data_IF_224420585898
#
_entry.id   IF_224420585898
#
_cell.length_a   1.000
_cell.length_b   1.000
_cell.length_c   1.000
_cell.angle_alpha   90.00
_cell.angle_beta   90.00
_cell.angle_gamma   90.00
#
_symmetry.space_group_name_H-M   'P 1'
#
loop_
_entity.id
_entity.type
_entity.pdbx_description
1 polymer ?
#
# COMPACT_ATOMS: atom_id res chain seq x y z
N UNK A 1 6.15 5.26 -27.56
CA UNK A 1 6.25 5.70 -26.31
C UNK A 1 6.72 4.38 -25.10
N UNK A 2 7.48 5.03 -24.20
CA UNK A 2 7.66 3.64 -23.21
C UNK A 2 7.29 3.57 -21.86
N UNK A 3 7.32 2.40 -21.24
CA UNK A 3 7.31 2.34 -19.65
C UNK A 3 7.96 1.98 -19.15
N UNK A 4 9.34 2.36 -18.21
CA UNK A 4 10.45 1.50 -17.07
C UNK A 4 9.97 0.35 -16.26
N UNK A 5 8.54 0.81 -16.02
CA UNK A 5 8.10 -0.34 -15.06
C UNK A 5 7.99 -1.80 -16.01
N UNK A 6 7.92 -1.83 -16.77
CA UNK A 6 7.81 -3.23 -17.53
C UNK A 6 9.00 -3.94 -17.32
N UNK A 7 10.03 -3.17 -17.19
CA UNK A 7 11.20 -4.02 -17.10
C UNK A 7 11.78 -4.13 -16.19
N UNK A 8 11.54 -3.08 -15.38
CA UNK A 8 12.25 -2.50 -13.48
C UNK A 8 11.33 -2.81 -12.46
N UNK A 9 10.43 -2.79 -12.49
CA UNK A 9 9.54 -3.10 -11.66
C UNK A 9 8.99 -4.68 -11.16
N UNK A 10 8.91 -5.40 -10.41
CA UNK A 10 8.37 -6.43 -9.47
C UNK A 10 6.86 -6.35 -8.37
N UNK A 11 5.94 -6.43 -9.02
CA UNK A 11 5.23 -6.64 -8.06
C UNK A 11 4.75 -7.59 -7.86
N UNK A 12 4.23 -8.06 -6.57
CA UNK A 12 4.21 -9.11 -5.67
C UNK A 12 2.33 -8.96 -4.94
N UNK A 13 1.68 -9.63 -5.45
CA UNK A 13 0.00 -9.85 -5.27
C UNK A 13 -0.15 -10.42 -3.90
N UNK A 14 -1.49 -10.07 -3.20
CA UNK A 14 -2.03 -10.53 -2.11
C UNK A 14 -2.50 -11.70 -2.16
N UNK A 15 -2.21 -12.49 -3.53
CA UNK A 15 -2.83 -14.05 -3.66
C UNK A 15 -1.70 -15.18 -4.15
N UNK A 16 -0.15 -14.44 -4.09
CA UNK A 16 0.64 -14.85 -4.18
C UNK A 16 1.70 -14.95 -5.61
N UNK A 17 0.64 -14.64 -6.44
CA UNK A 17 1.50 -14.04 -8.21
C UNK A 17 2.34 -13.12 -8.21
N UNK A 18 2.79 -12.98 -9.18
CA UNK A 18 3.84 -11.66 -9.65
C UNK A 18 3.13 -11.00 -11.24
N UNK A 19 3.17 -9.51 -10.53
CA UNK A 19 2.89 -8.93 -12.12
C UNK A 19 3.94 -7.97 -12.31
N UNK A 20 3.69 -6.81 -12.58
CA UNK A 20 4.60 -6.10 -13.08
C UNK A 20 4.43 -4.09 -13.20
N UNK A 21 2.96 -3.90 -12.55
CA UNK A 21 2.34 -2.64 -12.27
C UNK A 21 0.95 -3.13 -11.42
N UNK A 22 1.08 -2.19 -10.32
CA UNK A 22 -0.17 -2.17 -9.11
C UNK A 22 -1.50 -1.31 -10.50
N UNK A 23 -0.79 -0.78 -11.55
CA UNK A 23 -2.12 0.27 -12.20
C UNK A 23 -2.52 -0.05 -13.38
N UNK A 24 -2.32 -1.31 -13.71
CA UNK A 24 -2.25 -2.28 -14.53
C UNK A 24 -4.14 -2.52 -14.36
N UNK A 25 -4.78 -2.39 -15.83
CA UNK A 25 -6.26 -3.29 -15.68
C UNK A 25 -6.48 -4.39 -16.01
N UNK A 26 -7.42 -5.46 -15.42
CA UNK A 26 -7.11 -7.04 -16.17
C UNK A 26 -5.91 -7.38 -16.53
N UNK A 27 -4.81 -6.99 -16.35
CA UNK A 27 -3.39 -7.58 -16.35
C UNK A 27 -3.40 -9.22 -16.06
N UNK A 28 -2.90 -9.87 -16.75
CA UNK A 28 -2.28 -11.41 -16.34
C UNK A 28 -1.55 -11.05 -15.21
N UNK A 29 -2.10 -12.19 -14.38
CA UNK A 29 -0.75 -12.53 -13.13
C UNK A 29 -0.31 -13.95 -13.31
N UNK A 30 0.97 -13.90 -12.83
CA UNK A 30 1.89 -15.22 -13.10
C UNK A 30 2.01 -16.02 -11.73
N UNK A 31 2.50 -16.91 -11.54
CA UNK A 31 3.01 -17.87 -10.32
C UNK A 31 4.67 -16.80 -10.00
N UNK A 32 5.43 -16.72 -11.06
CA UNK A 32 6.47 -16.33 -10.86
C UNK A 32 7.40 -15.29 -12.49
N UNK A 33 8.14 -14.90 -12.06
CA UNK A 33 8.71 -13.70 -13.19
C UNK A 33 9.47 -14.42 -14.03
N UNK A 34 10.21 -15.84 -14.21
CA UNK A 34 10.11 -17.10 -14.99
C UNK A 34 9.40 -17.57 -16.05
N UNK A 35 8.52 -17.43 -16.11
CA UNK A 35 7.63 -18.24 -16.83
C UNK A 35 7.25 -17.40 -18.40
N UNK A 36 7.44 -18.62 -19.44
CA UNK A 36 7.58 -17.81 -20.92
C UNK A 36 6.33 -17.01 -21.08
N UNK A 37 5.17 -17.23 -20.97
CA UNK A 37 3.78 -16.72 -21.13
C UNK A 37 4.24 -14.96 -20.37
N UNK A 38 4.75 -14.58 -19.17
CA UNK A 38 5.23 -13.44 -19.00
C UNK A 38 5.60 -13.10 -20.02
N UNK A 39 7.16 -13.15 -19.86
CA UNK A 39 7.68 -12.70 -21.12
C UNK A 39 7.22 -12.35 -22.58
N UNK A 40 6.17 -13.58 -23.12
CA UNK A 40 5.49 -13.17 -24.31
C UNK A 40 4.84 -11.65 -24.25
N UNK A 41 3.62 -12.15 -23.01
CA UNK A 41 3.00 -10.73 -23.09
C UNK A 41 3.87 -9.48 -22.86
N UNK A 42 4.79 -9.55 -22.04
CA UNK A 42 5.66 -7.85 -22.13
C UNK A 42 6.42 -8.00 -23.56
N UNK A 43 6.50 -8.52 -24.02
CA UNK A 43 6.74 -8.28 -25.39
C UNK A 43 5.88 -7.61 -26.34
N UNK A 44 4.90 -8.39 -25.84
CA UNK A 44 3.01 -7.65 -26.97
C UNK A 44 3.18 -6.12 -26.48
N UNK A 45 3.17 -6.01 -25.21
CA UNK A 45 2.88 -4.88 -24.36
C UNK A 45 3.73 -3.66 -24.65
N UNK A 46 5.12 -3.90 -24.61
CA UNK A 46 6.32 -2.81 -25.32
C UNK A 46 6.38 -3.14 -26.90
N UNK A 47 5.94 -3.79 -27.65
CA UNK A 47 6.11 -3.58 -28.95
C UNK A 47 4.54 -2.31 -29.17
N UNK A 48 4.12 -2.82 -28.18
CA UNK A 48 2.22 -1.54 -28.58
C UNK A 48 2.72 -0.12 -28.36
N UNK A 49 3.51 0.11 -27.27
CA UNK A 49 3.94 1.43 -26.62
C UNK A 49 4.99 1.53 -27.81
N UNK A 50 6.12 0.95 -27.96
CA UNK A 50 6.73 1.28 -29.49
C UNK A 50 6.11 1.69 -30.50
N UNK A 51 5.10 1.43 -30.83
CA UNK A 51 4.18 2.23 -32.10
C UNK A 51 3.56 3.04 -31.93
N UNK A 52 3.38 3.88 -30.36
CA UNK A 52 2.93 4.63 -29.73
C UNK A 52 1.25 4.24 -29.12
N UNK A 53 1.24 2.86 -29.61
CA UNK A 53 -0.30 2.05 -29.01
C UNK A 53 -0.61 1.93 -27.81
N UNK A 54 -1.46 2.54 -26.78
CA UNK A 54 -1.58 2.24 -25.30
C UNK A 54 -2.03 0.74 -25.41
N UNK A 55 -1.53 -0.01 -24.78
CA UNK A 55 -1.86 -1.38 -24.63
C UNK A 55 -3.65 -1.18 -23.50
N UNK A 56 -4.25 -1.99 -23.52
CA UNK A 56 -5.67 -2.28 -23.07
C UNK A 56 -5.61 -2.16 -21.82
N UNK A 57 -4.76 -2.77 -20.77
CA UNK A 57 -4.32 -2.95 -19.45
C UNK A 57 -3.46 -1.55 -18.97
N UNK A 58 -3.25 -0.83 -19.83
CA UNK A 58 -2.51 0.63 -19.23
C UNK A 58 -3.67 2.17 -19.28
N UNK A 59 -4.98 1.69 -19.59
CA UNK A 59 -6.18 2.32 -19.47
C UNK A 59 -6.00 3.90 -18.04
N UNK A 60 -5.31 3.03 -17.55
CA UNK A 60 -5.29 4.49 -16.31
C UNK A 60 -4.27 5.45 -16.32
N UNK A 61 -3.09 4.93 -16.85
CA UNK A 61 -1.98 5.84 -17.31
C UNK A 61 -2.25 6.84 -18.01
N UNK A 62 -3.01 6.34 -19.40
CA UNK A 62 -3.66 6.57 -20.44
C UNK A 62 -4.59 8.20 -19.91
N UNK A 63 -5.62 7.68 -19.64
CA UNK A 63 -6.93 8.57 -18.83
C UNK A 63 -6.19 9.70 -18.03
N UNK A 64 -5.26 9.33 -16.73
CA UNK A 64 -4.31 10.43 -16.54
C UNK A 64 -3.44 11.28 -16.98
N UNK A 65 -2.52 10.69 -17.60
CA UNK A 65 -1.87 11.56 -18.77
C UNK A 65 -3.11 12.42 -20.00
N UNK A 66 -4.30 12.34 -20.19
CA UNK A 66 -5.03 12.78 -20.87
C UNK A 66 -5.39 14.12 -20.08
N UNK A 67 -5.56 13.81 -18.64
CA UNK A 67 -6.49 15.01 -17.80
C UNK A 67 -5.12 15.80 -16.85
N UNK A 68 -4.06 15.35 -17.00
CA UNK A 68 -2.73 15.82 -15.99
C UNK A 68 -1.92 15.69 -16.44
N UNK A 69 -0.81 16.58 -16.17
CA UNK A 69 0.65 16.09 -16.42
C UNK A 69 1.57 15.29 -15.52
N UNK A 70 0.45 14.20 -15.11
CA UNK A 70 1.57 12.99 -14.29
C UNK A 70 0.62 11.78 -14.14
N UNK A 71 1.55 10.71 -14.00
CA UNK A 71 1.18 9.58 -13.97
C UNK A 71 1.78 8.83 -13.73
N UNK A 72 1.61 7.22 -13.14
CA UNK A 72 2.58 6.71 -12.54
C UNK A 72 3.75 6.35 -13.99
N UNK A 73 3.59 6.28 -14.61
CA UNK A 73 4.31 5.86 -15.87
C UNK A 73 5.28 7.17 -16.37
N UNK A 74 4.89 8.06 -16.29
CA UNK A 74 6.14 9.30 -16.20
C UNK A 74 6.58 10.05 -15.10
N UNK A 75 5.99 9.52 -13.64
CA UNK A 75 6.88 9.18 -12.51
C UNK A 75 8.06 7.97 -12.38
N UNK A 76 7.79 6.96 -13.52
CA UNK A 76 8.50 5.94 -13.45
C UNK A 76 9.88 5.98 -14.90
N UNK A 77 9.36 7.09 -15.78
CA UNK A 77 10.55 7.36 -16.34
C UNK A 77 11.48 8.27 -15.96
N UNK A 78 10.48 9.63 -14.58
CA UNK A 78 11.62 10.11 -14.13
C UNK A 78 12.44 9.74 -13.26
N UNK A 79 11.69 8.66 -12.58
CA UNK A 79 12.92 7.90 -11.44
C UNK A 79 13.80 6.78 -12.47
N UNK A 80 13.68 6.33 -13.66
CA UNK A 80 14.45 5.59 -14.33
C UNK A 80 15.62 6.20 -14.88
N UNK A 81 15.60 7.75 -15.33
CA UNK A 81 16.42 9.02 -15.76
C UNK A 81 17.59 9.08 -14.42
N UNK A 82 17.13 9.15 -13.50
CA UNK A 82 17.93 9.10 -11.96
C UNK A 82 18.69 7.88 -11.38
N UNK A 83 18.56 6.49 -12.30
CA UNK A 83 19.39 5.73 -11.81
C UNK A 83 20.70 5.21 -12.35
N UNK A 84 21.45 5.06 -12.06
CA UNK A 84 22.90 4.71 -12.06
C UNK A 84 23.30 3.14 -12.38
N UNK A 85 22.21 2.57 -11.77
CA UNK A 85 22.61 0.83 -11.83
C UNK A 85 21.51 0.39 -13.50
N UNK A 86 22.43 -0.24 -14.33
CA UNK A 86 21.93 -1.22 -15.24
C UNK A 86 20.90 -1.73 -14.70
N UNK A 87 19.59 -1.86 -15.35
CA UNK A 87 19.48 -2.96 -15.19
C UNK A 87 18.65 -3.80 -13.66
N UNK A 88 18.03 -1.81 -12.93
CA UNK A 88 17.91 -1.89 -11.30
C UNK A 88 16.27 -2.56 -11.32
N UNK A 89 15.95 -3.01 -10.19
CA UNK A 89 14.94 -3.68 -9.70
C UNK A 89 14.14 -2.67 -9.02
N UNK A 90 13.18 -2.19 -9.12
CA UNK A 90 11.96 -1.92 -7.80
C UNK A 90 11.03 -3.18 -7.56
N UNK A 91 11.28 -3.32 -6.42
CA UNK A 91 10.16 -4.50 -5.80
C UNK A 91 9.06 -3.21 -4.98
N UNK A 92 7.73 -4.05 -5.17
CA UNK A 92 6.76 -3.72 -4.40
C UNK A 92 5.51 -4.68 -4.52
N UNK A 93 4.50 -4.22 -3.52
CA UNK A 93 2.96 -5.20 -3.90
C UNK A 93 3.21 -5.61 -1.82
N UNK A 94 2.46 -6.60 -2.21
CA UNK A 94 2.50 -7.35 -0.90
C UNK A 94 3.36 -8.78 -0.69
N UNK A 95 4.41 -8.11 0.46
CA UNK A 95 5.46 -8.87 0.91
C UNK A 95 4.88 -10.54 1.52
N UNK A 96 4.03 -9.82 2.41
CA UNK A 96 3.17 -10.98 3.36
C UNK A 96 1.42 -10.10 3.49
N UNK A 97 -0.20 -11.03 4.33
CA UNK A 97 -0.69 -9.90 4.69
C UNK A 97 -0.86 -10.47 6.26
N UNK A 98 -0.02 -10.81 7.08
CA UNK A 98 0.08 -10.66 8.03
C UNK A 98 -0.30 -9.15 8.85
N UNK A 99 -1.44 -9.11 9.33
CA UNK A 99 -1.67 -8.19 10.20
C UNK A 99 -2.73 -7.76 11.58
N UNK A 100 -2.39 -7.34 12.26
CA UNK A 100 -2.89 -6.77 13.38
C UNK A 100 -4.28 -6.41 13.64
N UNK A 101 -4.75 -5.69 12.40
CA UNK A 101 -5.84 -4.65 12.31
C UNK A 101 -6.89 -5.15 11.88
N UNK A 102 -8.46 -4.90 12.06
CA UNK A 102 -9.48 -5.10 11.37
C UNK A 102 -9.81 -4.20 10.74
N UNK A 103 -9.21 -3.07 10.02
CA UNK A 103 -9.99 -1.50 9.67
C UNK A 103 -11.19 -1.93 9.15
N UNK A 104 -12.05 -1.01 8.82
CA UNK A 104 -13.53 -1.36 8.26
C UNK A 104 -13.53 -1.07 6.90
N UNK A 105 -12.52 -0.33 6.30
CA UNK A 105 -12.20 -0.01 4.86
C UNK A 105 -11.35 -1.06 4.30
N UNK A 106 -10.90 -1.86 4.70
CA UNK A 106 -10.06 -3.07 4.18
C UNK A 106 -10.57 -4.49 4.09
N UNK A 107 -9.99 -5.21 3.88
CA UNK A 107 -10.24 -6.58 3.29
C UNK A 107 -9.32 -7.83 3.60
N UNK A 108 -10.03 -9.17 3.61
CA UNK A 108 -9.30 -10.22 4.31
C UNK A 108 -7.89 -10.67 3.30
N UNK A 109 -7.72 -10.08 2.02
CA UNK A 109 -6.75 -10.34 1.37
C UNK A 109 -4.97 -9.65 1.58
N UNK A 110 -5.60 -8.27 2.56
CA UNK A 110 -5.07 -7.61 2.83
C UNK A 110 -4.73 -7.62 4.26
N UNK A 111 -5.40 -8.65 5.06
CA UNK A 111 -5.45 -8.76 6.67
C UNK A 111 -5.92 -9.92 6.80
N UNK A 112 -4.90 -10.88 7.43
CA UNK A 112 -5.24 -11.66 8.40
C UNK A 112 -6.05 -11.65 9.30
N UNK A 113 -6.39 -10.40 10.56
CA UNK A 113 -7.10 -10.44 11.64
C UNK A 113 -8.62 -9.92 10.56
N UNK A 114 -8.76 -9.71 9.52
CA UNK A 114 -10.02 -9.44 8.46
C UNK A 114 -10.50 -10.85 8.04
N UNK A 115 -9.34 -11.57 7.95
CA UNK A 115 -9.86 -13.32 7.53
C UNK A 115 -10.75 -13.84 8.34
N UNK A 116 -9.81 -13.55 9.88
CA UNK A 116 -10.23 -14.49 11.10
C UNK A 116 -11.25 -13.79 11.52
N UNK A 117 -11.62 -12.73 11.19
CA UNK A 117 -13.08 -12.14 11.82
C UNK A 117 -14.49 -12.81 10.63
N UNK A 118 -14.44 -12.77 9.63
CA UNK A 118 -15.33 -13.36 8.72
C UNK A 118 -15.36 -15.07 8.84
N UNK A 119 -14.74 -15.71 9.85
CA UNK A 119 -14.53 -17.03 10.13
C UNK A 119 -14.21 -18.13 9.16
N UNK A 120 -13.26 -17.25 8.00
CA UNK A 120 -13.04 -18.00 6.91
C UNK A 120 -11.40 -18.26 6.99
N UNK A 121 -11.01 -19.12 6.43
CA UNK A 121 -9.74 -19.59 6.60
C UNK A 121 -9.40 -18.70 5.24
N UNK A 122 -8.94 -17.44 5.49
CA UNK A 122 -8.04 -17.03 4.00
C UNK A 122 -6.47 -17.51 4.20
N UNK A 123 -6.06 -17.35 2.90
CA UNK A 123 -4.25 -18.18 3.19
C UNK A 123 -3.78 -17.17 3.58
N UNK A 124 -3.01 -17.41 4.57
CA UNK A 124 -1.95 -16.68 4.84
C UNK A 124 -0.98 -16.63 3.34
N UNK A 125 -0.60 -15.22 3.12
CA UNK A 125 0.16 -14.97 1.86
C UNK A 125 1.67 -14.68 2.08
N UNK A 126 2.53 -15.59 1.71
CA UNK A 126 4.03 -15.47 2.42
C UNK A 126 4.99 -15.08 1.04
N UNK A 127 5.06 -14.05 0.07
CA UNK A 127 5.75 -13.83 -0.96
C UNK A 127 7.28 -13.42 0.04
N UNK A 128 7.40 -13.65 0.62
CA UNK A 128 9.65 -13.97 1.18
C UNK A 128 10.24 -14.75 0.01
N UNK A 129 10.10 -15.69 0.20
CA UNK A 129 11.09 -16.80 -0.53
C UNK A 129 10.56 -15.54 -2.11
N UNK A 130 9.69 -15.32 -2.52
CA UNK A 130 9.91 -14.99 -4.04
C UNK A 130 10.47 -13.45 -4.03
N UNK A 131 10.80 -12.99 -2.90
CA UNK A 131 11.95 -12.09 -2.82
C UNK A 131 13.01 -12.33 -2.19
N UNK A 132 13.31 -13.31 -1.90
CA UNK A 132 14.42 -13.61 -2.10
C UNK A 132 15.20 -14.78 -3.36
N UNK A 133 14.51 -14.70 -3.97
CA UNK A 133 14.86 -15.45 -5.04
C UNK A 133 15.09 -14.32 -6.21
N UNK A 134 14.91 -13.22 -6.03
CA UNK A 134 15.31 -11.83 -7.37
C UNK A 134 16.55 -11.62 -7.22
N UNK A 135 17.44 -11.25 -8.18
CA UNK A 135 18.64 -10.51 -8.03
C UNK A 135 19.09 -9.70 -6.91
N UNK A 136 19.02 -9.87 -6.16
CA UNK A 136 19.05 -8.76 -5.05
C UNK A 136 20.10 -7.80 -5.16
N UNK A 137 21.27 -7.63 -5.28
CA UNK A 137 22.05 -6.94 -6.18
C UNK A 137 21.69 -5.68 -6.68
N UNK A 138 20.44 -6.56 -8.05
CA UNK A 138 19.75 -4.93 -8.54
C UNK A 138 18.78 -4.74 -8.27
N UNK A 139 17.94 -4.89 -6.09
CA UNK A 139 17.56 -4.11 -6.25
C UNK A 139 17.48 -2.86 -5.20
N UNK A 140 16.75 -1.90 -6.17
CA UNK A 140 17.60 -0.23 -5.74
C UNK A 140 16.57 0.67 -4.53
N UNK A 141 15.15 -0.22 -5.01
CA UNK A 141 14.16 0.54 -4.31
C UNK A 141 12.57 -0.75 -3.78
N UNK A 142 12.61 -0.54 -2.68
CA UNK A 142 11.73 -1.42 -2.19
C UNK A 142 10.28 -0.10 -1.70
N UNK A 143 9.00 -0.92 -2.18
CA UNK A 143 7.62 -0.29 -2.03
C UNK A 143 6.94 -1.13 -1.24
N UNK A 144 6.59 -1.32 0.24
CA UNK A 144 5.78 -1.80 0.84
C UNK A 144 4.55 -2.18 0.75
N UNK A 145 3.34 -2.69 0.47
CA UNK A 145 2.12 -2.39 0.58
C UNK A 145 1.59 -3.77 1.16
N UNK A 146 0.39 -3.05 2.17
CA UNK A 146 -0.59 -4.90 2.63
C UNK A 146 0.13 -5.66 3.62
N UNK A 147 -0.67 -5.98 4.55
CA UNK A 147 -0.32 -6.61 5.88
C UNK A 147 0.22 -5.57 6.70
N UNK A 148 0.60 -5.50 8.10
CA UNK A 148 1.38 -4.90 8.98
C UNK A 148 2.63 -4.98 8.59
N UNK A 149 3.80 -4.30 8.48
CA UNK A 149 5.01 -4.58 8.53
C UNK A 149 5.71 -4.41 9.73
N UNK A 150 5.17 -3.67 10.71
CA UNK A 150 5.29 -3.45 12.23
C UNK A 150 5.21 -5.42 13.16
N UNK A 151 4.21 -5.51 12.60
CA UNK A 151 3.77 -6.58 13.28
C UNK A 151 4.22 -8.18 12.55
N UNK A 152 4.60 -7.98 11.02
CA UNK A 152 4.71 -9.11 10.16
C UNK A 152 6.61 -9.28 10.93
N UNK A 153 6.92 -11.16 10.78
CA UNK A 153 7.99 -11.37 11.03
C UNK A 153 9.06 -11.15 9.75
N UNK A 154 8.09 -11.63 8.60
CA UNK A 154 8.57 -11.78 6.93
C UNK A 154 9.33 -10.00 7.17
N UNK A 155 8.15 -9.02 6.63
CA UNK A 155 8.37 -7.90 6.55
C UNK A 155 10.04 -7.37 7.64
N UNK A 156 9.89 -7.59 9.11
CA UNK A 156 11.01 -7.20 9.50
C UNK A 156 12.54 -8.17 9.18
N UNK A 157 12.58 -9.44 9.10
CA UNK A 157 13.32 -10.14 8.56
C UNK A 157 13.86 -9.66 7.33
N UNK A 158 13.13 -9.21 6.25
CA UNK A 158 13.25 -8.29 4.74
C UNK A 158 14.17 -6.83 5.03
N UNK A 159 13.63 -6.56 5.82
CA UNK A 159 14.52 -5.00 6.20
C UNK A 159 15.22 -5.40 6.94
N UNK A 160 16.22 -5.73 7.93
CA UNK A 160 17.20 -6.04 8.37
C UNK A 160 17.95 -6.90 7.53
N UNK A 161 17.79 -7.61 6.44
CA UNK A 161 18.48 -8.04 5.50
C UNK A 161 18.62 -7.60 4.10
N UNK A 162 18.22 -6.57 3.92
CA UNK A 162 18.08 -5.79 2.95
C UNK A 162 19.61 -5.63 2.21
N UNK A 163 19.80 -5.66 1.14
CA UNK A 163 21.05 -5.97 0.46
C UNK A 163 21.58 -4.59 0.44
N UNK A 164 22.92 -3.79 0.25
CA UNK A 164 23.57 -2.70 0.02
C UNK A 164 23.37 -2.23 -1.32
N UNK A 165 22.74 -2.98 -2.05
CA UNK A 165 22.19 -1.87 -3.33
C UNK A 165 20.89 -1.09 -2.97
N UNK A 166 20.05 -1.12 -1.75
CA UNK A 166 19.08 -0.35 -1.67
C UNK A 166 19.30 1.19 -1.23
N UNK A 167 18.43 2.16 -2.44
CA UNK A 167 18.54 3.25 -2.18
C UNK A 167 17.46 4.00 -1.37
N UNK A 168 16.34 3.34 -1.66
CA UNK A 168 15.15 3.53 -0.93
C UNK A 168 14.04 2.73 -0.59
N UNK A 169 13.43 3.04 0.59
CA UNK A 169 12.25 2.07 1.06
C UNK A 169 11.12 3.07 1.28
N UNK A 170 9.88 2.62 0.50
CA UNK A 170 8.88 3.10 1.14
C UNK A 170 7.76 2.21 2.26
N UNK A 171 7.10 2.70 2.76
CA UNK A 171 6.23 1.20 3.29
C UNK A 171 5.01 2.08 4.08
N UNK A 172 3.70 1.43 3.72
CA UNK A 172 2.80 1.89 4.53
C UNK A 172 2.49 0.84 6.03
N UNK A 173 2.24 1.95 6.84
CA UNK A 173 2.05 1.09 8.38
C UNK A 173 0.38 1.47 9.15
N UNK A 174 0.00 0.77 10.04
CA UNK A 174 -1.01 1.40 10.68
C UNK A 174 -0.39 1.66 11.80
N UNK A 175 0.69 1.82 11.78
CA UNK A 175 1.16 2.88 12.99
C UNK A 175 1.06 2.44 14.71
N UNK A 176 0.59 1.30 14.84
CA UNK A 176 0.50 0.34 16.22
C UNK A 176 1.82 0.15 16.82
N UNK A 177 1.93 -0.31 16.45
CA UNK A 177 4.25 -0.17 16.75
C UNK A 177 4.88 0.70 16.10
N UNK A 178 5.91 0.83 16.08
CA UNK A 178 7.25 1.99 15.87
C UNK A 178 8.08 0.69 15.03
N UNK A 179 8.41 0.86 13.98
CA UNK A 179 9.49 -0.14 13.21
C UNK A 179 10.81 -0.11 13.73
N UNK A 180 11.54 -0.31 14.31
CA UNK A 180 12.67 -0.40 14.45
C UNK A 180 13.95 -0.46 13.63
N UNK A 181 13.46 -1.85 12.25
CA UNK A 181 14.18 -2.13 11.31
C UNK A 181 14.97 -0.87 10.62
N UNK A 182 13.89 -0.19 10.73
CA UNK A 182 14.27 1.29 9.81
C UNK A 182 15.55 1.62 10.01
N UNK A 183 15.88 1.81 11.52
CA UNK A 183 17.17 2.81 12.28
C UNK A 183 18.54 2.07 11.31
N UNK A 184 18.83 0.88 11.20
CA UNK A 184 20.05 0.32 10.04
C UNK A 184 20.02 0.91 9.19
N UNK A 185 19.06 1.35 8.27
CA UNK A 185 19.13 1.33 7.23
C UNK A 185 18.79 2.87 7.07
N UNK A 186 18.58 3.64 7.85
CA UNK A 186 18.38 5.07 7.59
C UNK A 186 20.03 5.26 8.40
N UNK A 187 20.98 4.71 9.00
CA UNK A 187 21.82 4.70 9.15
C UNK A 187 22.93 4.35 7.99
N UNK A 188 22.72 3.72 7.11
CA UNK A 188 23.02 3.30 5.46
C UNK A 188 22.94 4.02 5.05
N UNK A 189 22.29 5.11 5.14
CA UNK A 189 21.86 6.82 4.00
C UNK A 189 20.86 6.49 3.36
N UNK A 190 20.45 5.09 3.37
CA UNK A 190 18.96 4.60 2.67
C UNK A 190 18.00 5.84 2.88
N UNK A 191 17.17 6.34 2.13
CA UNK A 191 15.90 7.43 1.98
C UNK A 191 14.83 6.32 2.03
N UNK A 192 14.38 6.64 3.84
CA UNK A 192 12.74 5.80 4.01
C UNK A 192 11.90 6.58 3.82
N UNK A 193 11.10 6.63 3.48
CA UNK A 193 9.88 7.04 3.58
C UNK A 193 8.44 6.31 4.20
N UNK A 194 7.55 6.57 4.80
CA UNK A 194 6.65 6.29 6.35
C UNK A 194 5.31 6.74 5.80
N UNK A 195 4.70 5.91 4.83
CA UNK A 195 2.90 5.84 5.22
C UNK A 195 2.90 5.77 5.93
N UNK A 196 1.77 6.32 6.82
CA UNK A 196 0.94 6.13 7.92
C UNK A 196 -0.44 6.46 7.97
N UNK A 197 -1.31 5.36 7.92
CA UNK A 197 -2.52 5.16 7.31
C UNK A 197 -3.14 5.80 8.54
N UNK A 198 -4.11 6.91 8.50
CA UNK A 198 -4.43 8.04 9.29
C UNK A 198 -6.05 8.00 8.92
N UNK A 199 -6.97 7.91 9.07
CA UNK A 199 -8.23 7.69 8.53
C UNK A 199 -9.44 8.27 9.73
N UNK A 200 -9.13 8.85 10.59
CA UNK A 200 -9.54 9.55 11.51
C UNK A 200 -8.96 10.08 12.68
N UNK A 201 -9.80 10.86 14.11
CA UNK A 201 -8.98 11.47 15.25
C UNK A 201 -9.87 10.57 16.40
N UNK A 202 -9.14 10.66 17.27
CA UNK A 202 -10.15 10.13 18.64
C UNK A 202 -10.80 8.40 18.16
N UNK A 203 -12.17 8.76 18.88
CA UNK A 203 -13.08 7.74 18.72
C UNK A 203 -13.21 7.54 17.36
N UNK A 204 -13.24 8.73 15.77
CA UNK A 204 -13.01 7.83 14.69
C UNK A 204 -12.28 6.84 14.21
N UNK A 205 -10.74 7.09 14.23
CA UNK A 205 -9.69 6.51 14.45
C UNK A 205 -9.78 4.96 15.18
N UNK A 206 -10.79 4.85 16.38
CA UNK A 206 -10.48 3.94 17.27
C UNK A 206 -11.53 2.97 16.48
N UNK A 207 -12.65 3.41 16.03
CA UNK A 207 -13.66 2.40 15.24
C UNK A 207 -13.28 2.14 13.86
N UNK A 208 -12.70 3.04 13.17
CA UNK A 208 -12.05 2.94 11.41
C UNK A 208 -11.10 1.87 11.44
N UNK A 209 -9.95 1.99 12.32
CA UNK A 209 -8.26 1.17 12.74
C UNK A 209 -8.77 0.46 13.32
N UNK A 210 -9.69 -0.42 13.95
CA UNK A 210 -9.84 -0.97 15.40
C UNK A 210 -8.95 -2.36 15.02
N UNK A 211 -8.28 -3.13 16.01
CA UNK A 211 -8.49 -2.64 17.81
C UNK A 211 -7.39 -1.10 17.86
N UNK A 212 -6.78 -0.75 16.68
CA UNK A 212 -5.69 0.41 17.48
C UNK A 212 -6.22 1.74 17.91
N UNK A 213 -5.80 1.89 18.75
CA UNK A 213 -6.77 3.08 19.84
C UNK A 213 -5.98 4.45 19.61
N UNK A 214 -6.28 5.15 19.46
CA UNK A 214 -5.81 6.92 19.11
C UNK A 214 -5.20 6.81 19.78
N UNK A 215 -4.62 6.61 21.22
CA UNK A 215 -3.70 7.08 21.90
C UNK A 215 -1.89 6.66 21.92
N UNK A 216 -2.34 5.36 21.45
CA UNK A 216 -1.12 5.10 21.17
C UNK A 216 -0.73 4.79 19.71
N UNK A 217 -1.35 5.39 18.75
CA UNK A 217 -1.42 5.46 17.47
C UNK A 217 -1.11 7.02 17.69
N UNK A 218 -1.16 7.67 18.25
CA UNK A 218 -0.52 8.73 18.22
C UNK A 218 0.78 9.48 18.92
N UNK A 219 0.87 8.29 19.61
CA UNK A 219 2.30 7.94 20.49
C UNK A 219 3.34 8.04 19.58
N UNK A 220 2.63 6.70 18.88
CA UNK A 220 3.60 6.26 17.84
C UNK A 220 4.36 6.91 16.91
N UNK A 221 3.12 7.69 16.51
CA UNK A 221 3.28 8.85 15.15
C UNK A 221 4.50 9.93 15.57
N UNK A 222 4.27 10.31 17.19
CA UNK A 222 5.32 11.30 17.43
C UNK A 222 6.82 11.01 17.51
N UNK A 223 6.70 9.50 17.32
CA UNK A 223 8.15 8.79 17.28
C UNK A 223 8.60 8.77 15.90
N UNK A 224 7.75 8.69 14.97
CA UNK A 224 8.06 8.67 13.70
C UNK A 224 8.34 10.07 12.96
N UNK A 225 7.52 11.09 13.85
CA UNK A 225 7.97 12.20 13.44
C UNK A 225 9.18 12.56 13.66
N UNK A 226 9.91 12.07 14.95
CA UNK A 226 11.37 12.45 15.59
C UNK A 226 12.50 11.48 14.64
N UNK A 227 11.98 10.28 14.08
CA UNK A 227 13.50 10.12 12.90
C UNK A 227 13.78 10.87 11.52
N UNK A 228 14.80 10.52 11.60
CA UNK A 228 14.87 11.07 10.20
C UNK A 228 14.30 9.94 8.85
N UNK A 229 12.95 10.22 8.70
CA UNK A 229 12.44 10.08 7.72
C UNK A 229 11.52 10.75 6.88
N UNK A 230 11.14 10.37 5.67
CA UNK A 230 9.97 11.10 5.34
C UNK A 230 8.61 10.76 5.54
N UNK A 231 8.16 11.50 6.55
CA UNK A 231 6.76 10.89 7.21
C UNK A 231 5.55 11.56 6.51
N UNK A 232 4.55 10.93 5.38
CA UNK A 232 3.29 10.78 5.17
C UNK A 232 2.25 10.57 5.70
N UNK A 233 0.83 11.15 5.99
CA UNK A 233 -0.19 10.51 6.10
C UNK A 233 -1.35 10.56 5.05
N UNK A 234 -1.94 9.02 4.82
CA UNK A 234 -2.47 8.65 3.69
C UNK A 234 -3.64 8.61 4.89
N UNK A 235 -4.93 9.15 3.69
CA UNK A 235 -6.31 9.15 4.45
C UNK A 235 -7.25 8.12 3.65
N UNK A 236 -7.64 7.31 3.40
CA UNK A 236 -8.73 6.22 3.17
C UNK A 236 -10.24 7.14 3.54
N UNK A 237 -10.75 8.10 2.75
CA UNK A 237 -11.87 8.60 3.14
C UNK A 237 -12.90 8.04 2.37
N UNK A 238 -13.85 7.67 3.51
CA UNK A 238 -15.02 6.81 3.75
C UNK A 238 -16.84 7.77 4.20
N UNK A 239 -17.53 7.34 3.90
CA UNK A 239 -18.78 7.45 5.20
C UNK A 239 -18.59 7.64 6.45
N UNK A 240 -17.39 6.97 7.09
CA UNK A 240 -17.47 6.76 8.23
C UNK A 240 -16.27 8.31 9.02
N UNK A 241 -15.72 8.53 7.91
CA UNK A 241 -14.55 9.56 8.46
C UNK A 241 -14.22 11.08 7.44
N UNK A 242 -15.35 10.99 6.36
CA UNK A 242 -15.72 12.63 5.68
C UNK A 242 -15.85 13.71 6.44
N UNK A 243 -16.59 13.92 7.12
CA UNK A 243 -16.99 14.45 8.26
C UNK A 243 -15.79 14.92 8.80
N UNK A 244 -14.40 14.26 9.28
CA UNK A 244 -13.47 14.77 9.74
C UNK A 244 -12.77 15.22 8.77
N UNK A 245 -12.70 14.96 7.72
CA UNK A 245 -11.35 15.62 6.61
C UNK A 245 -11.00 16.85 6.82
N UNK A 246 -11.29 17.78 6.77
CA UNK A 246 -10.86 18.96 7.30
C UNK A 246 -10.00 18.76 8.69
N UNK A 247 -10.65 18.38 9.53
CA UNK A 247 -9.87 18.72 11.05
C UNK A 247 -8.49 17.73 10.56
N UNK A 248 -8.78 16.35 10.01
CA UNK A 248 -7.81 15.89 9.49
C UNK A 248 -5.95 16.41 8.83
N UNK A 249 -6.86 17.35 7.44
CA UNK A 249 -5.81 18.15 7.04
C UNK A 249 -5.09 19.37 8.20
N UNK A 250 -6.09 19.66 8.56
CA UNK A 250 -5.63 20.77 10.24
C UNK A 250 -4.62 19.90 10.95
N UNK A 251 -5.03 18.85 11.26
CA UNK A 251 -3.82 17.91 11.92
C UNK A 251 -2.44 17.89 11.39
N UNK A 252 -2.53 17.07 10.31
CA UNK A 252 -1.53 16.94 9.47
C UNK A 252 -0.30 18.65 9.58
N UNK A 253 -0.93 19.44 8.87
CA UNK A 253 -0.50 20.76 8.75
C UNK A 253 -0.05 21.59 10.09
N UNK A 254 -0.45 20.91 11.09
CA UNK A 254 -0.55 21.44 12.52
C UNK A 254 1.05 20.61 12.99
N UNK A 255 1.08 19.60 12.74
CA UNK A 255 2.29 19.09 12.95
C UNK A 255 3.69 18.76 12.15
N UNK A 256 3.06 19.56 10.16
CA UNK A 256 4.06 19.98 9.59
C UNK A 256 4.24 18.23 9.02
N UNK A 257 3.37 17.82 8.90
CA UNK A 257 3.91 16.41 8.14
C UNK A 257 2.63 16.64 6.95
N UNK A 258 3.65 15.93 5.87
CA UNK A 258 2.76 15.95 4.64
C UNK A 258 1.37 14.60 4.41
N UNK A 259 0.35 15.34 3.84
CA UNK A 259 -0.86 14.79 3.68
C UNK A 259 -1.26 14.43 2.54
N UNK A 260 -1.78 13.07 2.55
CA UNK A 260 -2.51 12.96 0.87
C UNK A 260 -3.66 11.78 1.37
N UNK A 261 -5.10 11.91 0.40
CA UNK A 261 -6.36 11.05 0.87
C UNK A 261 -6.57 10.35 -0.96
N UNK A 262 -7.71 9.74 -0.93
CA UNK A 262 -8.01 9.41 -1.80
C UNK A 262 -9.50 8.71 -1.34
N UNK A 263 -10.34 8.83 -2.38
CA UNK A 263 -11.95 8.27 -1.60
C UNK A 263 -12.00 7.15 -1.70
N UNK A 264 -12.59 6.19 -0.73
CA UNK A 264 -12.86 4.63 -1.16
C UNK A 264 -13.63 4.60 -2.05
N UNK A 265 -13.76 3.39 -2.92
CA UNK A 265 -14.33 2.86 -4.01
C UNK A 265 -14.81 1.13 -3.17
N UNK A 266 -13.98 0.48 -2.49
CA UNK A 266 -14.95 -0.82 -1.80
C UNK A 266 -14.22 -0.60 -0.68
N UNK A 267 -15.56 -1.33 0.26
CA UNK A 267 -16.51 -1.92 -0.22
C UNK A 267 -17.50 -0.58 -0.46
N UNK A 268 -18.32 -0.93 -1.26
CA UNK A 268 -19.40 0.12 -2.08
C UNK A 268 -20.26 0.67 -0.41
N UNK A 269 -20.61 -0.14 0.62
CA UNK A 269 -21.35 0.33 1.15
C UNK A 269 -20.94 1.79 1.73
N UNK A 270 -19.17 1.39 2.11
CA UNK A 270 -18.76 2.98 2.61
C UNK A 270 -18.33 3.90 1.85
N UNK A 271 -18.47 3.44 0.14
CA UNK A 271 -17.99 4.67 -0.50
C UNK A 271 -18.95 6.23 0.00
N UNK A 272 -18.10 7.19 -0.27
CA UNK A 272 -18.90 8.74 0.02
C UNK A 272 -19.71 8.45 -1.56
N UNK A 273 -19.62 8.02 -2.54
CA UNK A 273 -21.07 8.03 -3.58
C UNK A 273 -22.24 7.53 -3.15
N UNK A 274 -22.06 6.41 -2.18
CA UNK A 274 -22.99 5.33 -1.77
C UNK A 274 -24.09 6.80 -1.00
N UNK A 275 -25.80 6.61 -1.63
CA UNK A 275 -26.82 7.49 -0.88
C UNK A 275 -27.87 6.42 -0.01
N UNK A 276 -27.38 5.05 -0.29
CA UNK A 276 -28.53 4.16 0.20
C UNK A 276 -27.89 4.23 2.02
N UNK A 277 -28.49 4.83 2.64
CA UNK A 277 -28.43 5.12 4.05
C UNK A 277 -28.62 3.64 4.74
N UNK A 278 -29.68 3.11 3.85
CA UNK A 278 -30.07 1.49 5.46
C UNK A 278 -29.23 1.09 4.71
N UNK A 279 -28.37 0.75 3.34
CA UNK A 279 -27.47 -0.44 3.29
C UNK A 279 -26.30 0.18 4.11
N UNK A 280 -25.62 1.46 3.92
CA UNK A 280 -24.62 1.77 4.85
C UNK A 280 -24.83 1.56 6.21
N UNK A 281 -25.76 1.76 6.91
CA UNK A 281 -26.25 1.25 8.51
C UNK A 281 -26.32 -0.39 8.82
N UNK A 282 -26.87 -1.44 7.81
CA UNK A 282 -26.78 -3.04 8.03
C UNK A 282 -25.38 -3.08 7.90
N UNK A 283 -24.60 -2.33 6.93
CA UNK A 283 -23.36 -2.80 7.00
C UNK A 283 -22.25 -2.26 8.37
N UNK A 284 -22.68 -1.40 8.11
CA UNK A 284 -21.82 -1.15 9.82
C UNK A 284 -22.43 -1.57 10.66
N UNK A 285 -23.49 -1.96 11.40
CA UNK A 285 -23.91 -3.05 12.34
C UNK A 285 -23.52 -4.08 12.09
N UNK A 286 -23.16 -5.10 11.08
CA UNK A 286 -22.80 -6.49 10.34
C UNK A 286 -20.91 -6.30 11.02
N UNK A 287 -20.37 -5.31 10.95
CA UNK A 287 -18.91 -5.20 10.72
C UNK A 287 -18.77 -4.63 12.41
N UNK A 288 -19.75 -4.49 13.53
CA UNK A 288 -19.68 -3.74 14.46
C UNK A 288 -20.13 -5.16 15.51
N UNK A 289 -20.55 -6.16 15.29
CA UNK A 289 -20.99 -7.55 15.48
C UNK A 289 -19.53 -8.21 15.13
N UNK A 290 -19.22 -8.43 13.92
CA UNK A 290 -18.03 -8.91 13.53
C UNK A 290 -16.86 -8.96 14.54
N UNK A 291 -16.93 -7.46 15.21
CA UNK A 291 -15.68 -7.00 15.73
C UNK A 291 -15.53 -7.21 17.41
N UNK A 292 -17.32 -7.72 17.94
CA UNK A 292 -17.39 -7.40 19.07
C UNK A 292 -17.12 -5.86 19.77
N UNK A 293 -17.81 -5.11 18.64
CA UNK A 293 -17.84 -3.22 19.52
C UNK A 293 -19.50 -3.73 19.52
N UNK A 294 -19.39 -3.10 21.07
CA UNK A 294 -20.91 -2.80 21.46
C UNK A 294 -20.96 -1.43 21.44
N UNK A 295 -21.50 -0.56 21.32
CA UNK A 295 -22.43 0.60 21.55
C UNK A 295 -21.16 2.07 21.08
N UNK A 296 -20.71 2.28 20.53
CA UNK A 296 -19.85 3.15 20.85
C UNK A 296 -20.68 3.96 19.68
N UNK A 297 -21.02 4.98 19.76
CA UNK A 297 -22.27 6.24 19.45
C UNK A 297 -21.05 6.70 18.67
N UNK A 298 -20.94 6.91 17.59
CA UNK A 298 -20.03 7.89 16.54
C UNK A 298 -20.95 8.85 16.28
N UNK A 299 -21.13 9.78 17.48
CA UNK A 299 -21.73 11.27 17.56
C UNK A 299 -20.87 11.78 16.66
#
# INVERSE_FOLDING_TARGET
MQCPRLRHFVRFNPNGTVSRCGHMVNAPEFDNLTVMELSFWLHEVELSMQNDIWPSECTRCQETELETDTSIRLNAIKFDQEQTVPDYLTVGGVLDNLCNSGCMTCNANLSTRIGSLHGRQFPIVDNSRGFWSLPLERVVHLDINGGEPSYSKNYKHILANLPPSIRSVRLNTNCSTVLQELLPLIYRGVQVTVTVSFDGIGAVHDFVRWPIKWDKFYENLMIYKTMPVNLNLWTTVSVLNQHQLPEIIEFAKHHGIDHSYAYLKQPEALSVDNLDQDFVDRYIQQQKQLRGIHDQTLC
#
